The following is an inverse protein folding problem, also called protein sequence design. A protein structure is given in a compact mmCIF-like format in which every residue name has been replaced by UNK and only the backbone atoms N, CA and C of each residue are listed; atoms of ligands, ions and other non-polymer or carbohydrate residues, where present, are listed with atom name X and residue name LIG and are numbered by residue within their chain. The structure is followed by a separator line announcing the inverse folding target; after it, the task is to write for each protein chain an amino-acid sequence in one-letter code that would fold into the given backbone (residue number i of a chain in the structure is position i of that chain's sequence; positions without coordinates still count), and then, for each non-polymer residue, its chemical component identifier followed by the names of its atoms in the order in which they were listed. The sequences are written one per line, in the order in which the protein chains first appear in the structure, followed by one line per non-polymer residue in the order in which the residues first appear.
data_IF_872985889731
#
_entry.id   IF_872985889731
#
_cell.length_a   1.000
_cell.length_b   1.000
_cell.length_c   1.000
_cell.angle_alpha   90.00
_cell.angle_beta   90.00
_cell.angle_gamma   90.00
#
_symmetry.space_group_name_H-M   'P 1'
#
loop_
_entity.id
_entity.type
_entity.pdbx_description
1 polymer ?
#
# COMPACT_ATOMS: atom_id res chain seq x y z
N UNK A 1 16.73 14.42 -0.41
CA UNK A 1 17.70 13.88 -1.52
C UNK A 1 18.95 14.07 -1.55
N UNK A 2 19.21 15.65 -2.30
CA UNK A 2 20.29 16.25 -2.70
C UNK A 2 21.55 15.83 -2.07
N UNK A 3 20.92 16.04 -0.50
CA UNK A 3 21.95 15.91 1.13
C UNK A 3 22.66 14.18 0.84
N UNK A 4 21.60 13.43 0.41
CA UNK A 4 21.70 12.03 0.88
C UNK A 4 23.13 11.72 -0.31
N UNK A 5 22.86 11.90 -1.56
CA UNK A 5 23.53 11.95 -2.59
C UNK A 5 24.87 12.29 -2.50
N UNK A 6 25.01 13.67 -1.95
CA UNK A 6 25.98 14.69 -1.83
C UNK A 6 26.91 13.88 -0.50
N UNK A 7 26.19 13.03 -0.03
CA UNK A 7 27.31 12.80 1.63
C UNK A 7 27.59 11.47 0.96
N UNK A 8 26.99 10.69 0.54
CA UNK A 8 27.26 9.18 -0.26
C UNK A 8 28.55 9.73 -1.35
N UNK A 9 28.23 10.38 -2.42
CA UNK A 9 29.66 10.93 -3.21
C UNK A 9 30.76 11.54 -2.44
N UNK A 10 30.63 11.95 -1.23
CA UNK A 10 31.86 12.62 -0.49
C UNK A 10 32.51 11.57 -0.03
N UNK A 11 31.48 10.61 0.85
CA UNK A 11 32.48 9.86 1.24
C UNK A 11 33.40 8.59 0.14
N UNK A 12 32.56 8.27 -0.98
CA UNK A 12 33.43 7.82 -2.06
C UNK A 12 34.45 8.95 -2.27
N UNK A 13 34.91 9.73 -2.24
CA UNK A 13 35.94 10.53 -2.43
C UNK A 13 36.88 10.25 -1.34
N UNK A 14 36.38 10.85 -0.08
CA UNK A 14 37.06 10.92 1.53
C UNK A 14 38.00 9.06 1.11
N UNK A 15 37.40 8.21 1.07
CA UNK A 15 37.76 6.96 1.50
C UNK A 15 38.48 6.66 0.18
N UNK A 16 38.21 6.98 -0.94
CA UNK A 16 39.10 6.24 -2.33
C UNK A 16 39.19 7.50 -3.18
N UNK A 17 40.11 8.70 -2.19
CA UNK A 17 40.70 9.38 -2.83
C UNK A 17 41.66 9.43 -4.07
N UNK A 18 42.29 8.48 -3.59
CA UNK A 18 43.58 7.46 -4.77
C UNK A 18 43.02 7.27 -6.42
N UNK A 19 41.36 6.96 -6.54
CA UNK A 19 40.98 6.70 -7.42
C UNK A 19 40.39 8.19 -8.26
N UNK A 20 40.79 9.27 -7.76
CA UNK A 20 40.29 10.97 -8.83
C UNK A 20 38.73 10.73 -8.76
N UNK A 21 39.13 11.15 -10.24
CA UNK A 21 37.36 11.59 -11.02
C UNK A 21 36.80 10.23 -11.13
N UNK A 22 37.09 8.67 -11.09
CA UNK A 22 36.72 7.60 -10.66
C UNK A 22 35.98 7.09 -9.26
N UNK A 23 36.42 7.80 -8.13
CA UNK A 23 35.94 7.58 -6.70
C UNK A 23 34.85 7.17 -6.29
N UNK A 24 33.79 8.10 -7.43
CA UNK A 24 32.10 8.48 -7.19
C UNK A 24 31.78 6.71 -8.01
N UNK A 25 32.35 6.17 -9.24
CA UNK A 25 31.53 5.56 -9.65
C UNK A 25 32.52 3.77 -9.63
N UNK A 26 34.02 4.47 -9.12
CA UNK A 26 34.54 2.73 -8.74
C UNK A 26 34.25 2.29 -7.54
N UNK A 27 33.95 2.99 -6.18
CA UNK A 27 33.88 3.02 -4.83
C UNK A 27 33.12 1.72 -4.45
N UNK A 28 33.75 0.45 -3.97
CA UNK A 28 32.84 -0.79 -3.26
C UNK A 28 32.34 -0.49 -2.22
N UNK A 29 31.71 -1.12 -1.64
CA UNK A 29 30.61 -1.03 -0.75
C UNK A 29 29.58 -1.04 0.14
N UNK A 30 28.78 -1.06 1.02
CA UNK A 30 27.27 -0.86 1.41
C UNK A 30 27.23 0.17 1.86
N UNK A 31 25.52 0.60 1.56
CA UNK A 31 25.14 1.79 2.21
C UNK A 31 23.65 1.15 2.23
N UNK A 32 23.89 1.12 3.98
CA UNK A 32 22.59 1.67 4.74
C UNK A 32 21.64 2.77 4.78
N UNK A 33 20.45 2.78 4.53
CA UNK A 33 19.49 3.97 4.45
C UNK A 33 18.08 3.31 4.72
N UNK A 34 18.06 4.02 6.15
CA UNK A 34 16.44 3.71 7.04
C UNK A 34 15.77 4.77 5.98
N UNK A 35 14.15 4.24 6.42
CA UNK A 35 13.60 5.06 5.70
C UNK A 35 13.83 6.41 4.63
N UNK A 36 14.02 5.53 3.18
CA UNK A 36 14.56 6.23 1.96
C UNK A 36 13.48 6.81 1.29
N UNK A 37 12.54 6.46 1.78
CA UNK A 37 10.71 7.44 1.37
C UNK A 37 10.73 8.66 2.33
N UNK A 38 11.63 8.73 3.51
CA UNK A 38 11.40 9.98 4.18
C UNK A 38 11.49 11.43 3.25
N UNK A 39 10.54 12.28 3.38
CA UNK A 39 10.85 13.89 3.04
C UNK A 39 11.02 13.51 0.88
N UNK A 40 10.39 12.63 0.88
CA UNK A 40 10.36 12.50 -0.81
C UNK A 40 9.11 12.76 -1.51
N UNK A 41 9.00 13.15 -2.57
CA UNK A 41 7.73 13.61 -2.85
C UNK A 41 7.69 11.99 -3.94
N UNK A 42 6.22 11.68 -3.84
CA UNK A 42 5.67 9.94 -4.35
C UNK A 42 6.54 10.00 -5.80
N UNK A 43 6.54 10.88 -7.06
CA UNK A 43 7.09 11.32 -8.22
C UNK A 43 8.73 10.57 -8.01
N UNK A 44 9.35 10.96 -6.87
CA UNK A 44 11.12 11.06 -6.90
C UNK A 44 10.62 9.52 -6.19
N UNK A 45 9.88 9.06 -4.99
CA UNK A 45 10.37 7.64 -4.65
C UNK A 45 10.41 6.30 -5.76
N UNK A 46 9.55 7.04 -7.27
CA UNK A 46 9.41 5.80 -8.36
C UNK A 46 10.67 5.90 -8.61
N UNK A 47 11.61 6.56 -8.97
CA UNK A 47 13.12 6.53 -9.69
C UNK A 47 14.33 6.60 -8.40
N UNK A 48 13.92 6.66 -6.95
CA UNK A 48 15.11 6.93 -6.71
C UNK A 48 16.01 5.87 -6.46
N UNK A 49 15.07 4.76 -6.25
CA UNK A 49 16.32 3.26 -6.30
C UNK A 49 17.34 3.35 -7.54
N UNK A 50 16.52 3.40 -8.84
CA UNK A 50 17.09 3.40 -10.25
C UNK A 50 18.40 4.35 -10.15
N UNK A 51 18.09 5.91 -9.75
CA UNK A 51 18.78 6.69 -9.60
C UNK A 51 20.31 6.61 -8.63
N UNK A 52 20.12 5.74 -7.91
CA UNK A 52 21.29 5.89 -7.11
C UNK A 52 22.21 4.45 -7.52
N UNK A 53 21.48 3.53 -7.96
CA UNK A 53 22.21 2.36 -8.59
C UNK A 53 23.27 2.98 -9.93
N UNK A 54 22.52 3.93 -10.63
CA UNK A 54 23.23 4.43 -11.53
C UNK A 54 24.37 5.68 -11.32
N UNK A 55 24.44 6.07 -10.31
CA UNK A 55 24.64 6.95 -9.73
C UNK A 55 26.23 6.47 -8.99
N UNK A 56 25.85 4.97 -8.63
CA UNK A 56 27.26 4.28 -7.86
C UNK A 56 26.83 3.05 -8.18
N UNK A 57 27.34 2.58 -9.19
CA UNK A 57 27.20 1.28 -9.53
C UNK A 57 27.55 -0.21 -9.58
N UNK A 58 29.08 0.59 -8.34
CA UNK A 58 29.43 -0.62 -7.44
C UNK A 58 29.44 -0.39 -5.72
N UNK A 59 28.51 0.56 -5.22
CA UNK A 59 27.55 0.27 -3.98
C UNK A 59 26.86 -0.76 -4.22
N UNK A 60 26.39 -1.34 -3.09
CA UNK A 60 25.54 -2.25 -2.50
C UNK A 60 24.83 -1.64 -1.43
N UNK A 61 23.08 -0.95 -2.17
CA UNK A 61 22.03 -0.35 -1.19
C UNK A 61 21.31 -1.20 -0.55
N UNK A 62 21.56 -1.26 1.04
CA UNK A 62 20.45 -1.52 1.89
C UNK A 62 19.58 -0.54 2.54
N UNK A 63 18.43 -0.78 2.05
CA UNK A 63 16.97 0.30 2.40
C UNK A 63 15.71 -0.09 2.84
N UNK A 64 15.62 0.39 4.42
CA UNK A 64 13.89 0.08 4.52
C UNK A 64 13.42 1.31 3.88
N UNK A 65 11.79 0.95 3.67
CA UNK A 65 11.15 2.05 3.15
C UNK A 65 9.50 1.35 3.63
N UNK A 66 8.61 2.44 3.94
CA UNK A 66 7.07 2.13 3.73
C UNK A 66 6.20 2.39 3.00
N UNK A 67 6.88 2.98 1.61
CA UNK A 67 6.63 3.47 0.62
C UNK A 67 6.28 2.24 -0.73
N UNK A 68 4.87 1.99 -1.24
CA UNK A 68 4.60 1.17 -2.23
C UNK A 68 4.97 1.60 -3.61
N UNK A 69 5.63 3.35 -3.86
CA UNK A 69 6.08 3.57 -4.62
C UNK A 69 7.72 3.16 -5.04
N UNK A 70 8.17 2.95 -4.29
CA UNK A 70 9.91 2.49 -4.16
C UNK A 70 9.36 0.86 -4.15
N UNK A 71 8.73 -0.03 -3.39
CA UNK A 71 8.65 -1.34 -3.76
C UNK A 71 8.22 -1.17 -5.56
N UNK A 72 7.50 -1.05 -5.29
CA UNK A 72 6.74 -1.29 -7.10
C UNK A 72 7.89 -1.04 -8.38
N UNK A 73 9.47 -0.34 -7.51
CA UNK A 73 10.39 -0.05 -8.32
C UNK A 73 11.63 -0.90 -8.43
N UNK A 74 11.43 -2.15 -7.54
CA UNK A 74 12.51 -2.86 -7.63
C UNK A 74 11.84 -4.24 -7.87
N UNK A 75 12.42 -5.29 -8.58
CA UNK A 75 12.06 -6.79 -8.65
C UNK A 75 12.33 -7.20 -7.20
N UNK A 76 11.72 -8.55 -7.54
CA UNK A 76 11.23 -9.84 -6.78
C UNK A 76 12.55 -9.91 -5.70
N UNK A 77 13.62 -10.75 -6.40
CA UNK A 77 14.89 -10.64 -6.20
C UNK A 77 15.79 -9.38 -5.08
N UNK A 78 15.04 -8.67 -5.32
CA UNK A 78 15.62 -7.55 -4.57
C UNK A 78 15.08 -6.90 -3.22
N UNK A 79 13.53 -7.44 -3.17
CA UNK A 79 12.50 -7.20 -2.37
C UNK A 79 13.09 -8.27 -1.07
N UNK A 80 13.27 -7.91 0.34
CA UNK A 80 13.12 -8.53 1.07
C UNK A 80 11.70 -7.91 2.16
N UNK A 81 10.56 -8.71 2.17
CA UNK A 81 9.61 -8.80 3.10
C UNK A 81 10.02 -9.40 4.61
N UNK A 82 9.80 -8.84 5.83
CA UNK A 82 10.42 -9.26 6.76
C UNK A 82 8.56 -10.29 7.98
N UNK A 83 8.04 -9.78 7.01
CA UNK A 83 6.67 -10.17 7.78
C UNK A 83 5.82 -11.71 6.91
N UNK A 84 5.82 -11.36 5.87
CA UNK A 84 5.46 -12.15 4.71
C UNK A 84 6.62 -12.66 3.57
N UNK A 85 6.17 -14.06 3.03
CA UNK A 85 7.40 -14.79 2.16
C UNK A 85 6.20 -14.39 0.98
N UNK A 86 6.49 -13.27 -0.11
CA UNK A 86 6.13 -12.84 -1.02
C UNK A 86 6.82 -13.43 -2.55
N UNK A 87 5.72 -13.96 -3.13
CA UNK A 87 6.26 -15.19 -4.63
C UNK A 87 6.04 -13.96 -5.77
N UNK A 88 5.80 -12.92 -5.60
CA UNK A 88 5.23 -11.86 -7.16
C UNK A 88 6.28 -10.73 -6.75
N UNK A 89 6.47 -10.78 -8.31
CA UNK A 89 7.57 -9.23 -8.58
C UNK A 89 6.19 -8.23 -8.38
N UNK A 90 6.57 -7.07 -7.82
CA UNK A 90 5.95 -5.95 -7.66
C UNK A 90 6.05 -5.15 -9.02
N UNK A 91 7.23 -5.13 -9.64
CA UNK A 91 7.05 -4.24 -10.85
C UNK A 91 5.60 -4.34 -11.76
N UNK A 92 5.20 -5.90 -11.48
CA UNK A 92 3.64 -6.17 -12.40
C UNK A 92 2.63 -5.63 -11.53
N UNK A 93 2.47 -5.02 -10.70
CA UNK A 93 1.28 -5.09 -10.13
C UNK A 93 1.23 -3.36 -9.65
N UNK A 94 -0.19 -3.23 -9.74
CA UNK A 94 -0.75 -2.03 -9.36
C UNK A 94 -0.29 -1.20 -7.42
N UNK A 95 -0.15 0.01 -7.35
CA UNK A 95 0.36 0.59 -6.13
C UNK A 95 -0.88 -0.10 -4.84
N UNK A 96 -1.93 -0.39 -5.21
CA UNK A 96 -3.16 -0.68 -3.97
C UNK A 96 -2.75 -2.00 -3.77
N UNK A 97 -2.62 -3.00 -4.88
CA UNK A 97 -1.92 -4.76 -4.71
C UNK A 97 -0.82 -4.56 -3.78
N UNK A 98 0.02 -3.77 -4.44
CA UNK A 98 1.53 -4.10 -3.40
C UNK A 98 1.01 -3.42 -1.94
N UNK A 99 0.12 -2.77 -1.64
CA UNK A 99 0.00 -1.92 -0.29
C UNK A 99 -0.93 -2.66 0.31
N UNK A 100 -1.72 -3.80 -0.45
CA UNK A 100 -2.75 -5.09 0.29
C UNK A 100 -2.03 -6.08 0.36
N UNK A 101 -1.00 -6.89 -0.52
CA UNK A 101 -0.55 -8.33 -0.65
C UNK A 101 0.91 -8.16 -0.22
N UNK A 102 1.49 -7.08 -0.40
CA UNK A 102 3.06 -6.92 0.55
C UNK A 102 3.32 -5.99 1.64
N UNK A 103 2.09 -5.05 1.62
CA UNK A 103 2.73 -4.33 2.84
C UNK A 103 1.44 -4.27 3.72
N UNK A 104 0.48 -5.28 3.87
CA UNK A 104 0.02 -5.54 4.63
C UNK A 104 -1.29 -4.13 5.16
N UNK A 105 -1.69 -3.78 4.43
CA UNK A 105 -2.29 -1.83 4.62
C UNK A 105 -3.65 -2.81 4.00
N UNK A 106 -4.56 -2.92 4.73
CA UNK A 106 -5.99 -2.91 4.79
C UNK A 106 -6.61 -2.20 3.79
N UNK A 107 -6.84 -2.33 2.60
CA UNK A 107 -7.76 -1.68 1.53
C UNK A 107 -7.53 -0.13 0.97
N UNK A 108 -7.68 0.30 0.17
CA UNK A 108 -7.30 1.58 -0.67
C UNK A 108 -8.34 2.48 -0.30
N UNK A 109 -9.11 2.03 0.71
CA UNK A 109 -10.35 3.20 1.24
C UNK A 109 -10.20 3.97 2.59
N UNK A 110 -10.11 4.54 3.13
CA UNK A 110 -10.52 5.27 4.04
C UNK A 110 -10.88 4.54 4.74
N UNK A 111 -10.71 4.55 6.86
CA UNK A 111 -10.87 3.96 7.51
C UNK A 111 -12.71 3.82 7.48
N UNK A 112 -13.52 5.06 6.95
CA UNK A 112 -15.23 5.17 6.97
C UNK A 112 -15.37 4.15 5.99
N UNK A 113 -15.27 4.60 4.89
CA UNK A 113 -15.17 3.83 3.63
C UNK A 113 -15.12 2.20 4.01
N UNK A 114 -14.34 1.48 4.09
CA UNK A 114 -13.82 0.25 4.76
C UNK A 114 -15.11 -0.46 5.51
N UNK A 115 -14.99 0.33 6.21
CA UNK A 115 -16.77 0.87 7.66
C UNK A 115 -18.01 0.35 7.33
N UNK A 116 -17.91 1.20 5.74
CA UNK A 116 -19.35 1.13 5.11
C UNK A 116 -19.79 -0.29 4.33
N UNK A 117 -18.24 -0.63 3.49
CA UNK A 117 -18.49 -1.76 3.09
C UNK A 117 -19.07 -2.90 3.28
N UNK A 118 -17.83 -3.66 4.88
CA UNK A 118 -18.20 -3.93 5.98
C UNK A 118 -20.14 -4.08 6.05
N UNK A 119 -19.94 -3.07 6.92
CA UNK A 119 -21.59 -3.34 7.04
C UNK A 119 -22.21 -3.51 5.60
N UNK A 120 -22.23 -2.98 4.49
CA UNK A 120 -23.09 -3.75 3.44
C UNK A 120 -22.92 -5.22 3.45
N UNK A 121 -21.81 -5.66 3.68
CA UNK A 121 -21.55 -7.11 3.07
C UNK A 121 -22.57 -7.94 3.68
N UNK A 122 -22.31 -7.41 5.24
CA UNK A 122 -23.32 -7.62 6.53
C UNK A 122 -24.85 -7.24 6.28
N UNK A 123 -24.90 -6.75 5.68
CA UNK A 123 -26.50 -5.67 5.32
C UNK A 123 -27.41 -7.17 4.51
N UNK A 124 -26.54 -7.45 3.29
CA UNK A 124 -26.68 -7.97 2.21
C UNK A 124 -27.13 -9.41 2.32
N UNK A 125 -26.17 -10.18 3.49
CA UNK A 125 -26.21 -11.50 4.41
C UNK A 125 -27.35 -11.58 5.25
N UNK A 126 -27.49 -10.59 5.80
CA UNK A 126 -28.44 -10.36 6.54
C UNK A 126 -29.80 -10.55 5.80
N UNK A 127 -29.95 -9.75 4.65
CA UNK A 127 -30.97 -9.73 3.61
C UNK A 127 -31.35 -10.77 2.90
N UNK A 128 -30.36 -12.06 2.58
CA UNK A 128 -30.75 -12.98 1.97
C UNK A 128 -31.57 -14.22 3.02
N UNK A 129 -30.74 -14.02 4.16
CA UNK A 129 -31.37 -14.50 5.53
C UNK A 129 -32.88 -14.56 5.48
N UNK A 130 -33.01 -13.20 5.78
CA UNK A 130 -34.19 -12.99 5.54
C UNK A 130 -35.29 -13.27 5.07
N UNK A 131 -35.04 -13.09 3.51
CA UNK A 131 -35.29 -13.57 2.56
C UNK A 131 -35.97 -15.10 2.07
N UNK A 132 -35.26 -16.20 3.27
CA UNK A 132 -35.63 -17.36 3.48
C UNK A 132 -35.77 -17.64 4.31
N UNK A 133 -36.62 -16.67 5.61
CA UNK A 133 -36.95 -16.99 6.85
C UNK A 133 -38.34 -16.79 6.82
N UNK A 134 -38.77 -17.92 7.79
CA UNK A 134 -40.62 -17.04 8.28
C UNK A 134 -40.93 -16.06 8.98
N UNK A 135 -39.36 -15.52 9.90
CA UNK A 135 -39.36 -14.44 10.58
C UNK A 135 -39.21 -13.24 9.84
N UNK A 136 -40.04 -12.24 8.92
CA UNK A 136 -39.38 -11.17 8.25
C UNK A 136 -39.88 -10.26 9.55
N UNK A 137 -40.40 -9.72 10.48
CA UNK A 137 -40.64 -9.03 11.18
C UNK A 137 -38.93 -8.58 12.06
N UNK A 138 -38.23 -9.44 12.82
CA UNK A 138 -37.01 -9.78 13.57
C UNK A 138 -36.28 -9.24 12.42
N UNK A 139 -35.85 -9.52 11.08
CA UNK A 139 -35.11 -9.01 9.84
C UNK A 139 -35.37 -8.12 9.89
N UNK A 140 -36.19 -7.36 9.65
CA UNK A 140 -36.83 -5.94 9.46
C UNK A 140 -36.14 -5.05 10.09
N UNK A 141 -36.48 -5.32 11.49
CA UNK A 141 -35.87 -4.22 12.95
C UNK A 141 -34.19 -4.30 12.41
N UNK A 142 -33.71 -5.56 12.19
CA UNK A 142 -32.32 -5.62 12.30
C UNK A 142 -31.74 -4.81 10.82
N UNK A 143 -32.14 -4.97 9.93
CA UNK A 143 -31.85 -4.05 8.85
C UNK A 143 -31.80 -2.96 8.84
N UNK A 144 -33.18 -2.06 9.44
CA UNK A 144 -33.30 -0.67 9.86
C UNK A 144 -32.29 -0.21 10.71
N UNK A 145 -32.52 -0.78 11.91
CA UNK A 145 -31.28 -0.37 12.37
C UNK A 145 -29.73 -0.23 11.94
N UNK A 146 -29.17 -0.81 10.77
CA UNK A 146 -28.03 -1.29 9.99
C UNK A 146 -28.25 -0.12 8.89
N UNK A 147 -29.39 -0.29 8.62
CA UNK A 147 -29.58 1.39 7.26
C UNK A 147 -29.26 2.70 8.08
N UNK A 148 -30.04 2.68 9.84
CA UNK A 148 -29.81 4.09 10.39
C UNK A 148 -28.88 4.30 10.94
N UNK A 149 -27.43 3.46 10.66
CA UNK A 149 -25.73 3.65 11.34
C UNK A 149 -25.23 3.75 10.27
N UNK A 150 -25.29 3.65 8.65
CA UNK A 150 -24.53 4.20 7.98
C UNK A 150 -24.93 5.76 7.72
N UNK A 151 -23.87 6.49 7.40
CA UNK A 151 -23.80 7.81 7.41
C UNK A 151 -24.17 8.50 5.85
N UNK A 152 -23.30 7.77 5.02
CA UNK A 152 -23.82 7.56 2.97
C UNK A 152 -25.13 7.52 3.43
N UNK A 153 -25.80 9.17 2.60
CA UNK A 153 -27.43 8.87 2.03
C UNK A 153 -27.73 8.09 1.34
N UNK A 154 -26.85 8.17 0.27
CA UNK A 154 -27.02 7.36 -1.18
C UNK A 154 -27.08 6.32 -0.65
N UNK A 155 -25.56 5.53 -0.35
CA UNK A 155 -25.76 3.96 -0.03
C UNK A 155 -26.74 3.51 0.77
N UNK A 156 -27.61 4.62 2.03
CA UNK A 156 -28.67 4.06 2.87
C UNK A 156 -29.83 3.95 1.61
N UNK A 157 -30.12 5.08 0.47
CA UNK A 157 -31.33 4.99 -0.11
C UNK A 157 -31.04 3.25 -0.69
N UNK A 158 -29.85 3.32 -1.59
CA UNK A 158 -29.87 1.86 -2.27
C UNK A 158 -30.16 0.59 -1.40
N UNK A 159 -29.59 0.45 -0.14
CA UNK A 159 -29.87 -0.40 0.81
C UNK A 159 -31.08 -1.27 1.12
N UNK A 160 -31.78 0.30 1.51
CA UNK A 160 -33.68 0.54 1.81
C UNK A 160 -34.13 -0.46 0.40
N UNK A 161 -33.70 0.10 -1.09
CA UNK A 161 -34.55 0.04 -2.26
C UNK A 161 -34.74 -1.77 -2.08
N UNK A 162 -33.27 -2.19 -1.71
CA UNK A 162 -33.28 -3.48 -1.97
C UNK A 162 -33.58 -4.28 -1.09
N UNK A 163 -33.98 -3.68 0.17
CA UNK A 163 -34.75 -4.61 0.95
C UNK A 163 -36.41 -4.66 0.78
N UNK A 164 -36.73 -3.29 0.34
CA UNK A 164 -38.43 -3.08 -0.02
C UNK A 164 -38.06 -4.06 -1.75
N UNK A 165 -37.45 -4.24 -2.70
CA UNK A 165 -37.61 -5.19 -3.35
C UNK A 165 -37.60 -7.09 -2.98
N UNK A 166 -37.14 -6.95 -1.74
CA UNK A 166 -37.19 -8.34 -1.45
C UNK A 166 -38.80 -8.89 -0.79
N UNK A 167 -39.79 -7.59 -0.44
CA UNK A 167 -40.60 -7.39 0.26
C UNK A 167 -40.79 -8.18 1.78
N UNK A 168 -39.63 -7.01 2.18
CA UNK A 168 -39.54 -7.12 3.57
C UNK A 168 -39.53 -5.86 4.20
N UNK A 169 -41.18 -5.78 4.39
CA UNK A 169 -41.44 -4.04 4.62
C UNK A 169 -42.02 -4.11 5.76
#
# INVERSE_FOLDING_TARGET
MLNLVAEIAFRCVVLNGFKRERAVIDTEGVVLIDELDMHLHPTWQKHVVQNLKEAFPKLQFIVTTHSPFIVQSISANELINLDVETAIDPKDYSIEVISEEIMDVDGSYSIEKSEEESQSVDYFTLLEEAANSDDKDGYKIRLEQLENAITDTGLRAYLKTHRIAKNII
#
